data_IF_871001859018
#
_entry.id   IF_871001859018
#
_cell.length_a   1.000
_cell.length_b   1.000
_cell.length_c   1.000
_cell.angle_alpha   90.00
_cell.angle_beta   90.00
_cell.angle_gamma   90.00
#
_symmetry.space_group_name_H-M   'P 1'
#
loop_
_entity.id
_entity.type
_entity.pdbx_description
1 polymer ?
#
# COMPACT_ATOMS: atom_id res chain seq x y z
N UNK A 1 -34.45 73.41 2.84
CA UNK A 1 -33.54 72.70 1.74
C UNK A 1 -33.09 71.17 2.14
N UNK A 2 -33.80 70.32 1.11
CA UNK A 2 -33.79 68.88 1.55
C UNK A 2 -32.36 68.21 0.44
N UNK A 3 -31.94 67.39 0.93
CA UNK A 3 -30.83 66.08 0.21
C UNK A 3 -31.54 65.24 0.08
N UNK A 4 -31.64 64.43 -0.45
CA UNK A 4 -32.16 62.92 -0.54
C UNK A 4 -30.63 61.95 -1.31
N UNK A 5 -30.56 60.81 -0.78
CA UNK A 5 -29.53 59.56 -1.34
C UNK A 5 -28.54 59.28 -0.50
N UNK A 6 -28.37 58.02 -0.70
CA UNK A 6 -28.64 56.80 -1.72
C UNK A 6 -28.61 56.00 -0.59
N UNK A 7 -29.77 54.89 -1.16
CA UNK A 7 -29.75 53.73 -1.15
C UNK A 7 -29.26 52.73 -2.03
N UNK A 8 -27.68 52.13 -1.73
CA UNK A 8 -27.06 51.26 -2.43
C UNK A 8 -27.46 50.04 -3.00
N UNK A 9 -28.61 50.20 -4.15
CA UNK A 9 -28.55 48.44 -4.70
C UNK A 9 -28.07 47.87 -5.12
N UNK A 10 -27.75 46.83 -4.49
CA UNK A 10 -26.98 45.76 -5.00
C UNK A 10 -27.42 44.87 -6.02
N UNK A 11 -26.72 45.32 -7.23
CA UNK A 11 -26.93 44.52 -8.85
C UNK A 11 -26.63 43.23 -8.25
N UNK A 12 -27.53 41.84 -8.76
CA UNK A 12 -26.78 40.66 -9.11
C UNK A 12 -26.13 40.93 -9.78
N UNK A 13 -24.86 39.81 -8.92
CA UNK A 13 -23.52 39.28 -10.47
C UNK A 13 -24.07 38.41 -10.94
N UNK A 14 -25.01 38.80 -12.07
CA UNK A 14 -24.71 37.60 -13.22
C UNK A 14 -23.88 36.84 -13.61
N UNK A 15 -23.86 35.49 -12.68
CA UNK A 15 -22.86 34.14 -12.80
C UNK A 15 -22.61 34.05 -14.24
N UNK A 16 -22.12 34.26 -15.31
CA UNK A 16 -21.87 33.17 -16.71
C UNK A 16 -21.41 32.16 -16.17
N UNK A 17 -22.13 31.10 -16.63
CA UNK A 17 -21.89 29.78 -16.31
C UNK A 17 -20.56 29.59 -17.38
N UNK A 18 -19.87 28.61 -16.86
CA UNK A 18 -18.81 28.14 -18.28
C UNK A 18 -18.96 26.51 -18.18
N UNK A 19 -18.50 26.04 -19.35
CA UNK A 19 -18.64 24.74 -19.22
C UNK A 19 -17.29 23.90 -18.26
N UNK A 20 -17.60 22.84 -17.61
CA UNK A 20 -16.64 21.98 -17.17
C UNK A 20 -15.57 21.44 -18.42
N UNK A 21 -14.70 20.91 -18.23
CA UNK A 21 -14.02 20.15 -19.64
C UNK A 21 -14.12 18.41 -18.94
N UNK A 22 -13.95 17.79 -20.06
CA UNK A 22 -14.40 16.67 -19.81
C UNK A 22 -13.38 15.66 -19.35
N UNK A 23 -11.97 15.97 -19.18
CA UNK A 23 -10.53 15.08 -18.55
C UNK A 23 -10.14 15.96 -17.32
N UNK A 24 -10.13 17.50 -17.49
CA UNK A 24 -9.28 17.96 -16.70
C UNK A 24 -10.30 18.77 -15.36
N UNK A 25 -11.89 18.82 -15.47
CA UNK A 25 -12.29 19.25 -14.72
C UNK A 25 -12.28 17.57 -13.31
N UNK A 26 -11.42 18.03 -12.57
CA UNK A 26 -11.48 16.86 -11.32
C UNK A 26 -12.07 17.05 -10.41
N UNK A 27 -13.52 16.26 -9.53
CA UNK A 27 -13.97 16.20 -8.38
C UNK A 27 -13.10 15.95 -7.69
N UNK A 28 -13.44 16.83 -6.26
CA UNK A 28 -12.29 16.22 -4.92
C UNK A 28 -13.31 15.35 -4.25
N UNK A 29 -12.86 14.46 -3.40
CA UNK A 29 -13.18 14.02 -2.21
C UNK A 29 -12.65 14.13 -1.00
N UNK A 30 -13.57 14.11 0.09
CA UNK A 30 -13.01 14.94 1.29
C UNK A 30 -13.04 13.92 2.60
N UNK A 31 -11.52 13.14 2.66
CA UNK A 31 -11.19 12.13 3.76
C UNK A 31 -11.27 12.43 5.39
N UNK A 32 -11.78 12.14 6.00
CA UNK A 32 -11.14 12.60 7.93
C UNK A 32 -10.17 11.58 8.15
N UNK A 33 -9.24 11.62 8.61
CA UNK A 33 -8.50 10.32 9.24
C UNK A 33 -7.67 11.28 10.54
N UNK A 34 -7.97 9.97 11.31
CA UNK A 34 -7.51 10.93 13.03
C UNK A 34 -7.73 12.12 13.32
N UNK A 35 -8.84 12.77 12.91
CA UNK A 35 -9.37 14.01 13.55
C UNK A 35 -8.62 14.78 11.84
N UNK A 36 -7.96 14.65 10.97
CA UNK A 36 -7.04 15.45 9.67
C UNK A 36 -8.32 15.23 8.83
N UNK A 37 -8.74 16.51 8.07
CA UNK A 37 -9.45 16.42 6.90
C UNK A 37 -8.61 16.26 5.85
N UNK A 38 -8.28 16.07 4.37
CA UNK A 38 -7.77 15.72 3.67
C UNK A 38 -8.96 15.66 2.13
N UNK A 39 -8.47 16.90 1.22
CA UNK A 39 -8.85 16.99 -0.38
C UNK A 39 -8.26 16.64 -1.12
N UNK A 40 -8.83 15.65 -1.59
CA UNK A 40 -8.04 15.12 -2.82
C UNK A 40 -8.80 14.72 -4.62
N UNK A 41 -7.88 14.50 -5.38
CA UNK A 41 -8.95 14.10 -7.04
C UNK A 41 -9.47 13.23 -6.36
N UNK A 42 -11.13 12.65 -6.82
CA UNK A 42 -11.23 11.03 -6.81
C UNK A 42 -11.60 10.51 -7.46
N UNK A 43 -10.70 10.60 -8.79
CA UNK A 43 -10.44 10.00 -9.98
C UNK A 43 -9.49 9.02 -9.61
N UNK A 44 -8.77 8.92 -8.93
CA UNK A 44 -7.69 7.78 -8.58
C UNK A 44 -8.60 6.64 -7.70
N UNK A 45 -9.01 7.07 -6.53
CA UNK A 45 -9.42 6.58 -5.78
C UNK A 45 -10.83 5.84 -7.25
N UNK A 46 -11.56 6.59 -7.30
CA UNK A 46 -12.61 5.98 -7.93
C UNK A 46 -12.65 5.06 -8.88
N UNK A 47 -11.20 5.08 -9.80
CA UNK A 47 -10.55 4.05 -10.91
C UNK A 47 -9.67 3.47 -10.72
N UNK A 48 -8.83 3.15 -9.68
CA UNK A 48 -7.31 2.83 -9.66
C UNK A 48 -8.12 1.41 -7.93
N UNK A 49 -9.16 1.32 -7.56
CA UNK A 49 -9.35 0.64 -6.64
C UNK A 49 -10.79 0.13 -6.44
N UNK A 50 -11.11 -1.44 -6.39
CA UNK A 50 -12.44 -1.86 -6.43
C UNK A 50 -13.37 -1.64 -5.48
N UNK A 51 -12.59 -1.06 -3.81
CA UNK A 51 -13.18 -1.47 -2.85
C UNK A 51 -14.18 0.22 -3.02
N UNK A 52 -12.57 1.35 -3.62
CA UNK A 52 -13.55 2.69 -3.69
C UNK A 52 -14.85 2.62 -4.88
N UNK A 53 -14.38 1.80 -6.00
CA UNK A 53 -14.97 1.79 -6.65
C UNK A 53 -16.61 1.47 -6.61
N UNK A 54 -16.56 0.59 -5.72
CA UNK A 54 -18.01 -0.31 -5.33
C UNK A 54 -18.26 0.60 -4.32
N UNK A 55 -17.39 0.94 -2.91
CA UNK A 55 -18.17 2.04 -2.45
C UNK A 55 -19.81 3.14 -2.92
N UNK A 56 -17.99 4.02 -3.89
CA UNK A 56 -18.63 4.98 -4.78
C UNK A 56 -19.94 4.76 -5.95
N UNK A 57 -20.00 3.30 -6.16
CA UNK A 57 -21.04 2.91 -6.72
C UNK A 57 -22.47 2.87 -6.13
N UNK A 58 -22.63 2.71 -4.73
CA UNK A 58 -23.46 2.68 -4.10
C UNK A 58 -24.43 4.09 -4.10
N UNK A 59 -25.45 4.14 -4.36
CA UNK A 59 -26.61 5.09 -3.86
C UNK A 59 -26.72 5.71 -2.59
N UNK A 60 -26.41 6.80 -2.25
CA UNK A 60 -26.51 7.14 -1.14
C UNK A 60 -27.94 6.76 -0.22
N UNK A 61 -27.75 6.62 0.75
CA UNK A 61 -29.13 5.88 1.39
C UNK A 61 -29.91 7.04 2.02
N UNK A 62 -31.02 6.77 1.67
CA UNK A 62 -32.68 7.70 1.70
C UNK A 62 -31.91 9.00 2.23
N UNK A 63 -31.89 10.38 1.74
CA UNK A 63 -32.04 11.51 2.06
C UNK A 63 -30.38 11.67 2.72
N UNK A 64 -29.52 11.33 2.70
CA UNK A 64 -27.98 11.70 2.98
C UNK A 64 -27.29 12.21 2.00
N UNK A 65 -26.66 13.38 1.69
CA UNK A 65 -25.59 13.92 1.21
C UNK A 65 -24.67 12.57 0.71
N UNK A 66 -23.86 12.91 -0.24
CA UNK A 66 -22.85 11.74 -1.05
C UNK A 66 -21.61 11.81 0.32
N UNK A 67 -21.25 10.89 1.19
CA UNK A 67 -19.91 11.03 1.58
C UNK A 67 -19.03 11.07 1.29
N UNK A 68 -18.19 12.16 1.72
CA UNK A 68 -16.79 12.48 1.17
C UNK A 68 -17.34 14.20 0.26
N UNK A 69 -18.25 14.45 0.34
CA UNK A 69 -18.90 15.65 -0.53
C UNK A 69 -18.24 17.02 0.01
N UNK A 70 -18.44 17.34 1.31
CA UNK A 70 -17.67 18.26 2.10
C UNK A 70 -17.04 18.13 3.40
N UNK A 71 -16.51 19.22 3.83
CA UNK A 71 -15.93 19.48 4.94
C UNK A 71 -16.84 18.74 6.20
N UNK A 72 -18.21 19.35 6.09
CA UNK A 72 -19.02 18.95 7.02
C UNK A 72 -19.90 17.31 6.96
N UNK A 73 -19.66 16.86 5.63
CA UNK A 73 -19.68 14.92 5.89
C UNK A 73 -18.71 14.73 4.74
N UNK A 74 -17.06 14.27 5.56
CA UNK A 74 -16.44 13.59 5.20
C UNK A 74 -16.38 12.60 4.87
N UNK A 75 -15.59 11.60 3.89
CA UNK A 75 -15.40 10.48 3.98
C UNK A 75 -14.52 9.39 5.30
N UNK A 76 -15.25 9.27 6.10
CA UNK A 76 -14.54 8.66 7.71
C UNK A 76 -13.80 7.46 7.11
N UNK A 77 -12.19 7.47 7.52
CA UNK A 77 -11.33 5.89 7.29
C UNK A 77 -11.17 5.65 9.00
N UNK A 78 -11.72 4.93 9.29
CA UNK A 78 -11.79 3.87 10.54
C UNK A 78 -10.30 3.11 10.50
N UNK A 79 -9.64 3.17 11.90
CA UNK A 79 -8.79 2.72 11.45
C UNK A 79 -6.75 2.57 10.99
N UNK A 80 -7.12 3.41 10.10
CA UNK A 80 -6.08 4.01 9.42
C UNK A 80 -5.49 5.31 9.76
N UNK A 81 -3.68 5.22 10.20
CA UNK A 81 -3.12 6.33 10.72
C UNK A 81 -3.12 7.71 9.82
N UNK A 82 -3.39 8.87 10.18
CA UNK A 82 -2.79 9.76 9.15
C UNK A 82 -1.36 9.69 8.55
N UNK A 83 -0.25 9.30 9.37
CA UNK A 83 0.68 8.80 8.24
C UNK A 83 0.58 7.96 7.55
N UNK A 84 0.16 7.39 7.49
CA UNK A 84 0.05 5.86 6.88
C UNK A 84 -1.13 7.22 5.04
N UNK A 85 -1.72 7.14 5.62
CA UNK A 85 -2.39 7.73 4.75
C UNK A 85 -2.01 8.83 3.54
N UNK A 86 -1.09 9.86 4.75
CA UNK A 86 -0.16 10.49 3.84
C UNK A 86 1.20 9.79 3.21
N UNK A 87 1.61 8.79 3.37
CA UNK A 87 2.41 8.00 2.86
C UNK A 87 1.78 7.53 1.30
N UNK A 88 0.60 7.24 1.43
CA UNK A 88 -0.13 6.58 0.49
C UNK A 88 -0.52 7.96 -0.31
N UNK A 89 -1.02 9.39 -0.23
CA UNK A 89 -1.00 10.28 -0.90
C UNK A 89 0.40 10.84 -1.48
N UNK A 90 1.57 10.47 -0.91
CA UNK A 90 2.66 11.18 -1.38
C UNK A 90 3.00 10.30 -2.71
N UNK A 91 2.48 8.94 -2.93
CA UNK A 91 2.99 8.46 -4.04
C UNK A 91 1.69 8.37 -4.71
N UNK A 92 0.51 8.49 -4.53
CA UNK A 92 -0.79 8.90 -5.89
C UNK A 92 -0.56 10.40 -6.17
N UNK A 93 -0.13 11.51 -5.47
CA UNK A 93 -0.03 12.75 -5.99
C UNK A 93 0.79 13.35 -5.38
N UNK A 94 2.45 13.55 -5.81
CA UNK A 94 3.60 13.85 -5.65
C UNK A 94 3.67 15.51 -5.29
N UNK A 95 3.21 16.16 -4.78
CA UNK A 95 3.89 17.84 -5.06
C UNK A 95 4.99 18.22 -5.01
N UNK A 96 5.43 17.43 -5.56
CA UNK A 96 7.20 17.88 -6.09
C UNK A 96 7.31 16.87 -6.94
N UNK A 97 7.19 17.98 -8.04
CA UNK A 97 7.53 16.96 -9.32
C UNK A 97 9.14 16.57 -9.34
N UNK A 98 8.97 15.50 -9.91
CA UNK A 98 10.32 14.82 -9.89
C UNK A 98 11.15 14.68 -11.04
N UNK A 99 12.13 15.79 -10.94
CA UNK A 99 13.21 16.58 -11.45
C UNK A 99 13.68 15.32 -13.32
N UNK A 100 13.67 15.67 -13.94
CA UNK A 100 13.40 14.55 -15.33
C UNK A 100 14.24 13.74 -15.37
N UNK A 101 14.27 12.49 -14.98
CA UNK A 101 14.99 11.42 -14.17
C UNK A 101 14.93 10.88 -12.91
N UNK A 102 14.63 11.53 -11.54
CA UNK A 102 14.88 11.40 -10.75
C UNK A 102 13.59 10.41 -9.87
N UNK A 103 14.04 8.95 -9.61
CA UNK A 103 13.35 8.23 -8.74
C UNK A 103 12.22 8.80 -7.53
N UNK A 104 11.24 9.13 -7.61
CA UNK A 104 10.37 9.88 -6.03
C UNK A 104 11.45 9.17 -4.82
N UNK A 105 11.76 10.30 -4.19
CA UNK A 105 12.68 10.37 -3.19
C UNK A 105 11.66 10.01 -2.20
N UNK A 106 11.20 8.96 -1.47
CA UNK A 106 10.20 9.01 -0.29
C UNK A 106 11.10 8.12 0.64
N UNK A 107 11.28 8.78 2.00
CA UNK A 107 11.53 7.60 2.89
C UNK A 107 10.98 6.40 2.59
N UNK A 108 11.29 5.22 3.46
CA UNK A 108 10.70 3.75 3.48
C UNK A 108 9.32 3.74 4.10
N UNK A 109 9.24 4.32 5.44
CA UNK A 109 8.02 4.75 5.69
C UNK A 109 7.54 4.73 5.34
N UNK A 110 7.56 6.01 3.95
CA UNK A 110 6.29 6.38 3.19
C UNK A 110 5.91 5.22 2.00
N UNK A 111 6.72 4.42 1.72
CA UNK A 111 6.34 3.12 0.70
C UNK A 111 6.08 1.98 1.23
N UNK A 112 6.11 1.97 2.83
CA UNK A 112 5.36 0.85 3.60
C UNK A 112 4.02 0.91 3.89
N UNK A 113 3.73 2.61 3.98
CA UNK A 113 2.92 3.01 4.29
C UNK A 113 1.67 2.64 3.02
N UNK A 114 2.57 3.21 2.07
CA UNK A 114 1.52 3.14 0.69
C UNK A 114 0.92 1.70 0.43
N UNK A 115 1.89 0.75 0.70
CA UNK A 115 2.10 -0.59 0.14
C UNK A 115 0.97 -1.20 1.03
N UNK A 116 0.95 -0.99 2.49
CA UNK A 116 0.00 -1.22 3.42
C UNK A 116 -1.28 -1.11 2.69
N UNK A 117 -2.08 0.60 2.74
CA UNK A 117 -2.95 0.71 2.20
C UNK A 117 -3.35 0.57 0.83
N UNK A 118 -2.67 0.14 -0.63
CA UNK A 118 -2.58 -0.11 -1.70
C UNK A 118 -3.15 -1.45 -1.26
N UNK A 119 -2.66 -2.53 -0.68
CA UNK A 119 -3.13 -4.00 -0.12
C UNK A 119 -4.24 -4.28 0.15
N UNK A 120 -4.40 -3.02 1.40
CA UNK A 120 -5.72 -2.68 1.68
C UNK A 120 -6.98 -2.46 1.44
N UNK A 121 -6.91 -1.77 0.16
CA UNK A 121 -7.80 -0.78 -0.82
C UNK A 121 -7.63 -1.18 -2.27
N UNK A 122 -6.81 -2.82 -2.33
CA UNK A 122 -7.06 -3.35 -4.06
C UNK A 122 -6.48 -2.12 -5.19
N UNK A 123 -5.45 -1.15 -4.50
CA UNK A 123 -4.65 -0.34 -5.33
C UNK A 123 -3.25 -1.12 -6.08
N UNK A 124 -3.93 -2.23 -6.74
CA UNK A 124 -2.60 -3.40 -7.73
C UNK A 124 -1.88 -2.76 -7.77
N UNK A 125 -1.91 -1.45 -8.84
CA UNK A 125 -0.43 -0.42 -9.30
C UNK A 125 0.23 0.11 -8.52
N UNK A 126 -0.37 0.79 -7.34
CA UNK A 126 -0.10 1.52 -6.55
C UNK A 126 1.05 0.27 -5.55
N UNK A 127 0.50 -0.56 -5.01
CA UNK A 127 0.83 -2.10 -4.92
C UNK A 127 2.48 -2.50 -5.49
N UNK A 128 2.45 -2.44 -6.66
CA UNK A 128 3.73 -2.53 -7.66
C UNK A 128 4.46 -2.50 -7.30
N UNK A 129 4.35 -0.50 -7.47
CA UNK A 129 5.11 0.53 -7.27
C UNK A 129 6.09 0.20 -5.82
N UNK A 130 5.21 -0.11 -4.87
CA UNK A 130 5.47 0.23 -3.63
C UNK A 130 6.44 -1.19 -3.45
N UNK A 131 6.22 -1.65 -4.19
CA UNK A 131 6.83 -3.56 -3.70
C UNK A 131 8.42 -3.00 -4.87
N UNK A 132 8.35 -2.47 -5.38
CA UNK A 132 9.19 -2.45 -6.64
C UNK A 132 10.05 -1.34 -6.23
N UNK A 133 9.89 -0.52 -5.27
CA UNK A 133 10.76 0.60 -4.62
C UNK A 133 11.61 0.23 -3.23
N UNK A 134 10.76 -1.16 -2.77
CA UNK A 134 10.92 -1.54 -1.31
C UNK A 134 12.04 -2.69 -1.84
N UNK A 135 11.86 -3.37 -2.89
CA UNK A 135 13.25 -4.60 -2.97
C UNK A 135 14.02 -3.40 -3.57
N UNK A 136 14.41 -2.18 -3.97
CA UNK A 136 15.79 -1.94 -4.24
C UNK A 136 16.49 -1.91 -2.69
N UNK A 137 15.49 -1.25 -1.42
CA UNK A 137 16.54 -1.25 -0.11
C UNK A 137 17.10 -2.11 -0.01
N UNK A 138 18.24 -2.19 0.14
CA UNK A 138 19.25 -3.17 0.81
C UNK A 138 19.27 -3.24 2.30
N UNK A 139 18.72 -2.19 2.86
CA UNK A 139 18.75 -1.55 4.35
C UNK A 139 17.17 -2.10 5.28
N UNK A 140 16.29 -3.41 4.44
CA UNK A 140 15.52 -3.95 5.01
C UNK A 140 15.97 -4.70 6.34
N UNK A 141 15.79 -5.24 7.72
CA UNK A 141 16.61 -6.46 8.23
C UNK A 141 15.69 -7.31 7.95
N UNK A 142 16.27 -8.33 7.61
CA UNK A 142 15.65 -9.91 7.37
C UNK A 142 14.35 -10.26 8.42
N UNK A 143 14.17 -9.92 9.59
CA UNK A 143 12.77 -10.44 10.39
C UNK A 143 11.91 -9.65 9.84
N UNK A 144 12.12 -8.22 9.66
CA UNK A 144 11.13 -7.28 8.89
C UNK A 144 11.09 -7.38 7.56
N UNK A 145 11.63 -7.61 6.68
CA UNK A 145 11.58 -8.73 5.37
C UNK A 145 10.56 -9.67 5.19
N UNK A 146 10.24 -10.50 6.40
CA UNK A 146 10.21 -11.61 6.58
C UNK A 146 8.27 -11.42 6.91
N UNK A 147 8.07 -10.60 8.02
CA UNK A 147 7.16 -9.49 8.59
C UNK A 147 6.22 -9.26 7.52
N UNK A 148 6.68 -8.22 6.64
CA UNK A 148 6.73 -7.20 5.54
C UNK A 148 6.10 -8.17 4.32
N UNK A 149 6.18 -9.35 4.21
CA UNK A 149 6.43 -10.27 2.95
C UNK A 149 4.49 -10.75 3.42
N UNK A 150 4.80 -11.49 4.79
CA UNK A 150 3.98 -12.32 5.56
C UNK A 150 2.65 -11.72 5.22
N UNK A 151 2.33 -10.42 6.03
CA UNK A 151 1.22 -9.60 5.81
C UNK A 151 1.01 -8.89 4.54
N UNK A 152 1.67 -8.42 4.04
CA UNK A 152 1.70 -7.86 2.29
C UNK A 152 1.84 -9.11 1.41
N UNK A 153 1.90 -10.57 1.57
CA UNK A 153 1.63 -11.50 0.27
C UNK A 153 2.61 -11.12 -0.78
N UNK A 154 4.16 -11.14 -0.62
CA UNK A 154 5.24 -10.85 -1.36
C UNK A 154 6.17 -12.14 -1.16
N UNK A 155 5.86 -12.94 -2.50
CA UNK A 155 6.75 -14.14 -2.17
C UNK A 155 8.04 -14.05 -2.11
N UNK A 156 8.68 -13.19 -3.43
CA UNK A 156 10.37 -12.77 -3.06
C UNK A 156 10.78 -12.12 -1.76
N UNK A 157 9.96 -11.80 -1.02
CA UNK A 157 10.48 -10.73 0.22
C UNK A 157 10.39 -11.98 1.23
N UNK A 158 9.41 -12.92 1.20
CA UNK A 158 9.63 -14.10 1.90
C UNK A 158 10.77 -15.36 1.70
N UNK A 159 10.59 -15.75 0.67
CA UNK A 159 11.79 -16.68 0.42
C UNK A 159 13.71 -15.62 0.82
N UNK A 160 13.81 -14.62 0.26
CA UNK A 160 14.62 -13.82 0.48
C UNK A 160 15.12 -13.43 2.45
N UNK A 161 14.10 -13.00 3.09
CA UNK A 161 14.17 -12.99 4.52
C UNK A 161 14.37 -14.28 5.25
N UNK A 162 14.05 -15.32 4.77
CA UNK A 162 14.11 -16.60 5.48
C UNK A 162 15.32 -16.91 4.96
N UNK A 163 16.15 -17.11 3.56
CA UNK A 163 17.75 -17.18 2.99
C UNK A 163 18.75 -16.49 4.13
N UNK A 164 17.81 -14.98 4.54
CA UNK A 164 19.16 -14.00 5.02
C UNK A 164 19.17 -14.63 6.23
N UNK A 165 18.13 -15.12 6.74
CA UNK A 165 17.89 -15.58 8.51
C UNK A 165 18.53 -16.82 8.39
N UNK A 166 18.58 -17.84 7.76
CA UNK A 166 19.10 -18.73 7.77
C UNK A 166 20.87 -18.91 7.40
N UNK A 167 21.29 -17.88 6.68
CA UNK A 167 22.68 -17.59 6.15
C UNK A 167 23.55 -16.93 7.79
N UNK A 168 22.87 -15.58 7.96
CA UNK A 168 23.43 -15.16 8.92
C UNK A 168 24.01 -15.60 10.46
N UNK A 169 25.30 -15.53 10.70
CA UNK A 169 26.14 -16.15 12.16
C UNK A 169 25.16 -16.18 13.03
N UNK A 170 24.42 -14.83 13.47
CA UNK A 170 23.74 -14.45 14.44
C UNK A 170 22.37 -15.39 14.78
N UNK A 171 22.08 -15.77 15.75
CA UNK A 171 21.22 -16.21 16.30
C UNK A 171 19.65 -15.95 16.13
N UNK A 172 18.78 -16.45 16.22
CA UNK A 172 17.07 -15.79 16.15
C UNK A 172 17.55 -15.47 17.68
N UNK A 173 17.01 -14.05 18.00
CA UNK A 173 16.44 -13.72 19.37
C UNK A 173 15.71 -14.12 19.95
N UNK A 174 15.15 -14.25 21.40
CA UNK A 174 13.50 -14.37 21.41
C UNK A 174 12.78 -12.92 21.28
N UNK A 175 12.98 -12.07 21.13
CA UNK A 175 12.21 -11.06 20.09
C UNK A 175 11.93 -11.01 19.11
N UNK A 176 13.05 -11.23 17.79
CA UNK A 176 12.62 -11.65 16.70
C UNK A 176 11.67 -13.07 16.51
N UNK A 177 12.13 -14.04 17.29
CA UNK A 177 11.34 -15.16 17.47
C UNK A 177 9.61 -14.49 17.74
N UNK A 178 9.66 -13.95 19.01
CA UNK A 178 8.22 -13.45 18.66
C UNK A 178 7.75 -12.68 17.79
N UNK A 179 8.19 -11.93 16.90
CA UNK A 179 7.55 -10.94 15.79
C UNK A 179 7.63 -12.39 14.46
N UNK A 180 8.27 -13.42 14.19
CA UNK A 180 8.37 -13.95 13.25
C UNK A 180 7.04 -15.45 13.33
N UNK A 181 6.95 -15.42 14.47
CA UNK A 181 5.91 -16.38 15.31
C UNK A 181 6.68 -18.20 15.26
N UNK A 182 6.09 -18.68 16.25
CA UNK A 182 6.29 -20.02 16.78
C UNK A 182 6.83 -20.71 15.73
N UNK A 183 6.08 -21.08 14.81
CA UNK A 183 5.97 -22.04 13.45
C UNK A 183 7.14 -21.21 13.07
N UNK A 184 7.41 -20.38 12.26
CA UNK A 184 8.72 -19.93 11.56
C UNK A 184 9.98 -19.98 12.10
N UNK A 185 9.92 -19.96 13.77
CA UNK A 185 11.03 -19.98 14.26
C UNK A 185 11.76 -21.22 14.45
N UNK A 186 10.85 -21.67 14.69
CA UNK A 186 11.14 -23.35 14.84
C UNK A 186 11.71 -24.20 13.68
N UNK A 187 11.28 -23.94 12.30
CA UNK A 187 11.56 -24.06 10.95
C UNK A 187 13.38 -23.26 10.66
N UNK A 188 13.08 -22.32 10.63
CA UNK A 188 14.06 -21.72 10.70
C UNK A 188 15.43 -22.15 11.46
N UNK A 189 14.98 -22.43 12.84
CA UNK A 189 15.94 -23.33 13.39
C UNK A 189 16.96 -24.69 13.05
N UNK A 190 15.21 -25.48 12.33
CA UNK A 190 15.99 -27.21 12.39
C UNK A 190 16.61 -26.64 10.57
N UNK A 191 16.50 -25.77 9.99
CA UNK A 191 16.78 -25.47 8.66
C UNK A 191 18.31 -24.91 8.88
N UNK A 192 18.80 -24.03 9.99
CA UNK A 192 19.79 -23.34 10.44
C UNK A 192 20.59 -24.73 11.20
N UNK A 193 20.16 -26.09 11.81
CA UNK A 193 20.66 -27.16 12.16
C UNK A 193 21.48 -28.14 10.99
N UNK A 194 20.14 -28.10 9.87
CA UNK A 194 20.47 -29.05 9.06
C UNK A 194 22.00 -28.71 8.00
N UNK A 195 21.61 -27.22 8.15
CA UNK A 195 22.89 -26.36 7.29
C UNK A 195 24.06 -26.53 8.40
N UNK A 196 24.00 -26.28 9.62
CA UNK A 196 25.42 -26.33 10.53
C UNK A 196 25.98 -27.90 10.55
N UNK A 197 24.96 -29.02 10.62
CA UNK A 197 25.66 -30.15 10.80
C UNK A 197 25.85 -30.96 9.53
N UNK A 198 25.71 -30.10 8.39
CA UNK A 198 26.34 -30.19 7.35
C UNK A 198 27.74 -29.28 7.35
N UNK A 199 28.11 -28.59 7.50
CA UNK A 199 29.21 -27.61 7.65
C UNK A 199 30.02 -28.25 9.10
N UNK A 200 29.62 -29.06 10.27
CA UNK A 200 30.61 -29.55 10.87
C UNK A 200 31.38 -30.93 10.25
N UNK A 201 30.10 -31.42 9.35
CA UNK A 201 31.07 -32.51 8.24
C UNK A 201 32.11 -31.84 7.26
N UNK A 202 32.33 -30.81 6.98
CA UNK A 202 33.04 -30.36 6.09
C UNK A 202 34.61 -30.03 7.01
N UNK A 203 34.55 -30.28 8.02
CA UNK A 203 35.73 -30.16 8.73
C UNK A 203 36.27 -31.85 8.53
N UNK A 204 35.97 -33.27 7.96
CA UNK A 204 35.42 -34.25 7.58
C UNK A 204 36.11 -34.06 6.57
N UNK A 205 36.45 -33.60 5.34
CA UNK A 205 36.67 -33.16 4.36
C UNK A 205 35.86 -33.29 2.55
N UNK A 206 34.82 -33.29 2.95
CA UNK A 206 33.65 -33.18 1.62
C UNK A 206 33.58 -31.78 1.52
N UNK A 207 33.79 -31.91 -0.37
CA UNK A 207 33.70 -30.57 -0.58
C UNK A 207 32.52 -29.48 -0.82
N UNK A 208 32.47 -28.15 -0.83
CA UNK A 208 31.77 -27.12 -0.70
C UNK A 208 30.35 -27.60 -1.85
N UNK A 209 29.52 -27.52 -1.43
CA UNK A 209 27.97 -27.45 -2.43
C UNK A 209 27.75 -26.14 -2.28
N UNK A 210 27.66 -25.40 -3.33
CA UNK A 210 27.40 -23.91 -3.25
C UNK A 210 26.19 -23.93 -2.59
N UNK A 211 25.57 -22.32 -2.08
CA UNK A 211 24.68 -21.57 -2.21
C UNK A 211 23.34 -22.62 -2.61
N UNK A 212 22.99 -22.97 -3.68
CA UNK A 212 22.09 -23.42 -3.75
C UNK A 212 21.61 -24.49 -3.24
N UNK A 213 22.30 -25.59 -1.89
CA UNK A 213 21.38 -26.01 -1.16
C UNK A 213 20.54 -25.62 0.07
N UNK A 214 20.85 -23.87 0.34
CA UNK A 214 20.08 -23.73 1.40
C UNK A 214 19.01 -22.96 1.04
N UNK A 215 18.75 -22.19 -0.66
CA UNK A 215 17.51 -22.06 -0.54
C UNK A 215 16.64 -23.04 -1.26
N UNK A 216 17.43 -24.36 -1.64
CA UNK A 216 16.25 -25.36 -1.90
C UNK A 216 15.85 -25.97 -0.36
N UNK A 217 16.21 -26.12 0.71
CA UNK A 217 15.95 -26.41 1.97
C UNK A 217 14.85 -25.36 2.81
N UNK A 218 15.24 -24.02 2.31
CA UNK A 218 14.16 -22.82 2.46
C UNK A 218 12.83 -23.47 2.03
N UNK A 219 13.10 -23.27 0.66
CA UNK A 219 11.75 -23.90 -0.05
C UNK A 219 11.02 -24.94 0.54
N UNK A 220 12.26 -26.08 0.63
CA UNK A 220 11.33 -27.29 1.03
C UNK A 220 10.68 -26.97 2.86
N UNK A 221 11.28 -26.68 3.35
CA UNK A 221 10.81 -26.50 4.91
C UNK A 221 9.78 -25.57 4.87
N UNK A 222 9.73 -24.38 4.09
CA UNK A 222 8.43 -23.22 4.05
C UNK A 222 7.51 -23.45 2.65
N UNK A 223 7.51 -24.95 1.80
CA UNK A 223 6.82 -24.90 0.94
C UNK A 223 5.01 -24.56 0.98
N UNK A 224 4.58 -24.67 1.85
CA UNK A 224 3.22 -24.88 2.31
C UNK A 224 3.09 -23.18 2.42
N UNK A 225 3.60 -22.28 2.94
CA UNK A 225 3.46 -21.02 3.70
C UNK A 225 4.07 -20.33 2.20
N UNK A 226 5.04 -20.52 1.55
CA UNK A 226 5.32 -20.36 0.49
C UNK A 226 4.30 -19.88 -1.13
N UNK A 227 3.61 -21.11 -0.93
CA UNK A 227 2.13 -21.81 -1.67
C UNK A 227 1.39 -20.65 -1.52
N UNK A 228 1.17 -20.98 -0.31
CA UNK A 228 -0.34 -19.49 -0.09
C UNK A 228 0.20 -17.89 0.11
N UNK A 229 1.08 -17.75 0.26
CA UNK A 229 1.65 -16.49 -0.20
C UNK A 229 1.82 -15.59 -1.46
N UNK A 230 2.27 -16.99 -2.60
CA UNK A 230 2.29 -16.96 -3.95
C UNK A 230 1.21 -17.05 -4.47
N UNK A 231 0.06 -17.80 -3.85
CA UNK A 231 -1.15 -17.48 -4.61
C UNK A 231 -2.05 -16.05 -4.11
N UNK A 232 -1.65 -15.80 -3.47
CA UNK A 232 -2.73 -14.61 -2.69
C UNK A 232 -1.55 -13.21 -3.34
N UNK A 233 -0.52 -13.18 -3.56
CA UNK A 233 0.52 -12.27 -4.97
C UNK A 233 -0.11 -12.72 -5.92
N UNK A 234 -0.39 -13.95 -6.76
CA UNK A 234 -1.06 -13.74 -8.16
C UNK A 234 -2.94 -13.71 -7.77
N UNK A 235 -2.90 -13.46 -7.44
CA UNK A 235 -4.36 -12.80 -6.87
C UNK A 235 -4.51 -11.33 -6.95
N UNK A 236 -3.79 -10.46 -6.09
CA UNK A 236 -3.20 -9.30 -6.08
C UNK A 236 -3.40 -8.33 -7.84
N UNK A 237 -2.32 -9.69 -8.03
CA UNK A 237 -1.58 -8.85 -9.42
C UNK A 237 -2.68 -9.24 -10.81
N UNK A 238 -3.97 -10.03 -10.65
CA UNK A 238 -5.21 -10.09 -11.12
C UNK A 238 -5.75 -9.05 -11.16
N UNK A 239 -6.12 -8.57 -10.31
CA UNK A 239 -6.94 -7.25 -9.87
C UNK A 239 -6.66 -6.57 -11.29
N UNK A 240 -8.22 -5.79 -11.85
CA UNK A 240 -7.91 -4.84 -12.93
C UNK A 240 -7.49 -3.58 -12.32
N UNK A 241 -6.13 -2.80 -13.28
CA UNK A 241 -5.43 -1.73 -13.42
C UNK A 241 -6.23 -0.51 -12.97
N UNK A 242 -7.47 -0.81 -13.70
CA UNK A 242 -8.51 0.52 -13.81
C UNK A 242 -10.01 -0.28 -13.85
N UNK A 243 -10.90 0.39 -13.24
CA UNK A 243 -12.52 0.45 -13.32
C UNK A 243 -13.16 1.33 -14.01
N UNK A 244 -14.30 1.07 -14.53
CA UNK A 244 -14.98 1.47 -15.63
C UNK A 244 -15.51 2.77 -14.84
N UNK A 245 -15.69 3.99 -15.08
CA UNK A 245 -16.68 5.27 -14.73
C UNK A 245 -17.84 4.50 -14.05
N UNK A 246 -18.23 4.87 -12.69
CA UNK A 246 -19.20 4.96 -12.01
C UNK A 246 -20.44 6.12 -12.56
N UNK A 247 -21.36 5.21 -13.58
CA UNK A 247 -22.47 5.49 -14.18
C UNK A 247 -23.33 6.30 -13.15
N UNK A 248 -22.98 7.86 -12.35
CA UNK A 248 -24.01 8.48 -11.26
C UNK A 248 -25.20 8.56 -12.31
N UNK A 249 -25.50 8.16 -13.77
CA UNK A 249 -26.89 8.59 -14.16
C UNK A 249 -28.24 8.12 -13.95
N UNK A 250 -28.12 6.76 -13.20
CA UNK A 250 -29.12 6.09 -12.37
C UNK A 250 -29.55 6.41 -11.08
N UNK A 251 -30.37 7.59 -11.24
CA UNK A 251 -31.16 8.90 -10.34
C UNK A 251 -31.87 9.92 -11.02
N UNK A 252 -33.03 9.81 -11.78
CA UNK A 252 -33.66 10.61 -12.25
C UNK A 252 -34.77 10.71 -10.79
#
# INVERSE_FOLDING_TARGET
MPEPSSTKSSTPVESKAFPHDEEYYMENIVFLVEGYLFSVPRYYFAHASDIFWSTFSLPPGDGKTQEGSSDSCPFVLEGVSRADFKGLLRVMYPLQMPHLGNDMNLPRKDWIAALKLATMWNFRNIRQLAISKLSLDTGIDPVDKVVLAKEYKVPDWLLAGYHELVKRSTPITPLEAARLGLETTVYLFHVREDVCSSEFAYYSGYKRREDQNFMEQVKKAFKKELKEVEAAHVEYNALPSSYPPVDMTQGK
#
